data_IF_188049584584
#
_entry.id   IF_188049584584
#
_cell.length_a   1.000
_cell.length_b   1.000
_cell.length_c   1.000
_cell.angle_alpha   90.00
_cell.angle_beta   90.00
_cell.angle_gamma   90.00
#
_symmetry.space_group_name_H-M   'P 1'
#
loop_
_entity.id
_entity.type
_entity.pdbx_description
1 polymer ?
#
# COMPACT_ATOMS: atom_id res chain seq x y z
N UNK A 1 -14.23 -13.24 8.56
CA UNK A 1 -13.98 -13.30 10.29
C UNK A 1 -15.03 -12.78 10.33
N UNK A 2 -15.55 -11.41 10.13
CA UNK A 2 -16.10 -10.44 9.72
C UNK A 2 -17.93 -10.74 9.75
N UNK A 3 -18.33 -11.07 9.15
CA UNK A 3 -19.47 -12.07 8.74
C UNK A 3 -20.66 -10.69 8.39
N UNK A 4 -19.82 -9.47 7.90
CA UNK A 4 -20.96 -8.69 7.61
C UNK A 4 -20.75 -8.38 6.29
N UNK A 5 -19.13 -7.67 5.36
CA UNK A 5 -19.19 -8.03 4.29
C UNK A 5 -17.44 -7.74 4.00
N UNK A 6 -17.77 -8.34 2.52
CA UNK A 6 -16.19 -8.64 2.20
C UNK A 6 -15.25 -6.90 1.60
N UNK A 7 -16.10 -5.72 1.64
CA UNK A 7 -15.64 -4.44 1.60
C UNK A 7 -15.13 -3.77 2.69
N UNK A 8 -13.81 -3.63 2.36
CA UNK A 8 -13.40 -2.81 3.32
C UNK A 8 -13.97 -1.74 4.28
N UNK A 9 -14.64 -0.74 3.13
CA UNK A 9 -15.48 0.31 3.35
C UNK A 9 -16.32 -0.28 4.95
N UNK A 10 -17.12 -0.74 4.31
CA UNK A 10 -18.45 -1.65 4.93
C UNK A 10 -17.56 -1.97 6.32
N UNK A 11 -16.74 -2.94 6.08
CA UNK A 11 -16.26 -3.22 7.45
C UNK A 11 -15.58 -1.88 8.52
N UNK A 12 -15.11 -0.96 8.07
CA UNK A 12 -14.23 0.22 8.70
C UNK A 12 -15.96 0.97 9.18
N UNK A 13 -16.57 1.18 8.52
CA UNK A 13 -18.18 1.64 9.23
C UNK A 13 -18.83 0.90 10.19
N UNK A 14 -18.64 -0.28 10.21
CA UNK A 14 -18.97 -1.09 11.08
C UNK A 14 -18.22 -1.46 12.19
N UNK A 15 -17.08 -1.51 12.00
CA UNK A 15 -16.11 -1.24 13.30
C UNK A 15 -16.06 0.05 14.16
N UNK A 16 -16.43 1.48 13.51
CA UNK A 16 -16.44 2.27 14.06
C UNK A 16 -17.93 2.27 14.92
N UNK A 17 -19.15 1.95 14.60
CA UNK A 17 -19.78 1.79 14.80
C UNK A 17 -20.13 0.49 16.19
N UNK A 18 -19.15 0.46 16.31
CA UNK A 18 -18.64 -0.99 17.66
C UNK A 18 -19.07 -2.22 17.42
N UNK A 19 -19.00 -2.40 15.83
CA UNK A 19 -19.71 -4.60 15.92
C UNK A 19 -18.15 -4.78 16.24
N UNK A 20 -17.66 -5.65 17.05
CA UNK A 20 -16.67 -6.56 17.59
C UNK A 20 -15.87 -7.27 16.69
N UNK A 21 -16.75 -7.81 15.25
CA UNK A 21 -16.67 -9.18 14.45
C UNK A 21 -15.68 -8.26 13.15
N UNK A 22 -16.42 -7.18 13.03
CA UNK A 22 -15.79 -6.10 11.95
C UNK A 22 -14.74 -5.53 12.63
N UNK A 23 -14.34 -4.65 13.78
CA UNK A 23 -13.22 -4.58 14.35
C UNK A 23 -11.60 -5.40 14.42
N UNK A 24 -12.23 -6.95 14.40
CA UNK A 24 -11.13 -8.04 14.73
C UNK A 24 -10.96 -8.30 13.08
N UNK A 25 -11.32 -8.30 12.59
CA UNK A 25 -11.43 -8.65 10.86
C UNK A 25 -10.42 -6.74 10.26
N UNK A 26 -10.94 -5.89 11.04
CA UNK A 26 -9.74 -4.98 10.53
C UNK A 26 -8.82 -5.04 11.41
N UNK A 27 -8.37 -5.33 12.33
CA UNK A 27 -7.27 -5.76 13.26
C UNK A 27 -6.35 -6.80 12.69
N UNK A 28 -7.07 -7.84 12.25
CA UNK A 28 -6.26 -8.94 11.96
C UNK A 28 -5.85 -8.72 10.28
N UNK A 29 -7.01 -7.98 9.14
CA UNK A 29 -5.94 -7.69 8.37
C UNK A 29 -5.09 -6.46 8.54
N UNK A 30 -4.51 -5.67 8.94
CA UNK A 30 -3.79 -4.58 9.49
C UNK A 30 -2.56 -5.25 9.77
N UNK A 31 -2.86 -6.17 11.21
CA UNK A 31 -1.85 -6.83 11.43
C UNK A 31 -0.90 -7.93 10.45
N UNK A 32 -1.59 -8.55 9.43
CA UNK A 32 -1.23 -9.29 8.74
C UNK A 32 -0.16 -8.30 7.37
N UNK A 33 -0.35 -7.09 6.86
CA UNK A 33 0.03 -6.18 6.42
C UNK A 33 1.45 -5.62 7.49
N UNK A 34 1.07 -5.13 8.38
CA UNK A 34 2.48 -5.56 9.45
C UNK A 34 3.28 -6.47 9.72
N UNK A 35 3.34 -7.64 9.42
CA UNK A 35 3.85 -8.53 9.32
C UNK A 35 4.90 -8.98 8.04
N UNK A 36 4.08 -8.56 6.87
CA UNK A 36 4.88 -8.77 5.75
C UNK A 36 5.65 -7.54 5.16
N UNK A 37 5.33 -6.06 5.88
CA UNK A 37 6.07 -5.32 6.17
C UNK A 37 7.43 -5.97 6.99
N UNK A 38 7.26 -5.83 8.14
CA UNK A 38 8.63 -6.48 8.43
C UNK A 38 9.42 -7.38 8.26
N UNK A 39 8.76 -8.55 7.67
CA UNK A 39 9.52 -9.49 6.94
C UNK A 39 10.25 -8.91 5.64
N UNK A 40 9.20 -8.19 5.08
CA UNK A 40 10.31 -7.87 3.58
C UNK A 40 11.28 -6.84 4.34
N UNK A 41 11.50 -6.05 5.05
CA UNK A 41 12.58 -5.00 5.95
C UNK A 41 13.59 -6.19 6.30
N UNK A 42 13.24 -7.19 6.62
CA UNK A 42 14.85 -7.93 7.49
C UNK A 42 14.87 -8.77 5.98
N UNK A 43 14.19 -9.22 5.17
CA UNK A 43 14.60 -9.88 3.66
C UNK A 43 15.61 -8.59 3.84
N UNK A 44 15.29 -7.55 3.13
CA UNK A 44 15.93 -6.30 2.32
C UNK A 44 17.14 -5.69 3.19
N UNK A 45 17.42 -6.22 4.51
CA UNK A 45 18.43 -5.41 5.49
C UNK A 45 18.04 -4.06 6.00
N UNK A 46 16.94 -3.79 5.80
CA UNK A 46 15.89 -2.70 6.15
C UNK A 46 15.30 -2.07 5.44
N UNK A 47 14.37 -0.93 4.77
CA UNK A 47 13.64 -0.16 4.45
C UNK A 47 13.85 1.36 4.69
N UNK A 48 13.75 2.05 3.05
CA UNK A 48 13.67 3.59 2.74
C UNK A 48 12.49 3.86 2.68
N UNK A 49 11.36 3.28 2.51
CA UNK A 49 10.06 3.64 1.86
C UNK A 49 9.04 2.80 1.95
N UNK A 50 7.65 2.42 2.32
CA UNK A 50 6.75 2.27 2.63
C UNK A 50 5.64 2.36 1.48
N UNK A 51 5.24 2.50 0.19
CA UNK A 51 3.83 2.78 -0.68
C UNK A 51 2.79 2.02 -0.41
N UNK A 52 1.68 2.71 -0.27
CA UNK A 52 0.45 2.28 -0.22
C UNK A 52 -0.26 2.46 -1.59
N UNK A 53 -0.83 1.77 -2.07
CA UNK A 53 -1.35 1.73 -3.57
C UNK A 53 -2.80 0.69 -3.82
N UNK A 54 -3.51 1.41 -4.97
CA UNK A 54 -4.57 -0.03 -5.33
C UNK A 54 -5.78 0.56 -4.43
N UNK A 55 -6.84 -0.24 -4.65
CA UNK A 55 -8.13 0.52 -3.91
C UNK A 55 -8.32 0.83 -2.21
N UNK A 56 -8.01 0.03 -1.45
CA UNK A 56 -7.46 -0.41 0.03
C UNK A 56 -6.74 0.80 0.28
N UNK A 57 -5.42 0.57 -0.13
CA UNK A 57 -3.98 1.61 0.79
C UNK A 57 -4.43 2.98 -0.12
N UNK A 58 -4.94 3.53 -1.22
CA UNK A 58 -5.50 4.95 -1.51
C UNK A 58 -6.18 5.18 -0.82
N UNK A 59 -7.56 4.55 -0.41
CA UNK A 59 -8.82 5.21 -0.20
C UNK A 59 -9.17 5.35 1.85
N UNK A 60 -8.07 3.94 2.42
CA UNK A 60 -8.36 4.32 3.95
C UNK A 60 -7.18 4.55 4.73
N UNK A 61 -7.22 5.54 5.36
CA UNK A 61 -6.39 6.11 6.41
C UNK A 61 -6.27 5.19 7.46
N UNK A 62 -7.66 4.88 7.71
CA UNK A 62 -7.48 3.85 8.93
C UNK A 62 -6.62 2.48 8.84
N UNK A 63 -6.74 1.65 7.49
CA UNK A 63 -5.96 0.98 7.02
C UNK A 63 -4.30 1.03 7.33
N UNK A 64 -4.06 2.32 6.27
CA UNK A 64 -2.59 2.83 6.26
C UNK A 64 -1.76 3.06 8.17
N UNK A 65 -2.82 4.12 9.22
CA UNK A 65 -2.44 4.35 10.14
C UNK A 65 -2.24 3.23 10.96
N UNK A 66 -3.51 1.79 11.29
CA UNK A 66 -3.25 0.98 11.77
C UNK A 66 -2.21 0.17 11.48
N UNK A 67 -1.91 0.24 9.97
CA UNK A 67 -0.87 -0.79 9.61
C UNK A 67 0.63 -0.42 10.15
N UNK A 68 1.08 1.07 9.68
CA UNK A 68 2.20 1.41 10.54
C UNK A 68 1.94 1.91 11.89
N UNK A 69 1.51 1.80 12.74
CA UNK A 69 1.33 1.35 14.37
C UNK A 69 2.48 0.74 15.17
N UNK A 70 3.58 1.26 15.60
CA UNK A 70 4.15 0.43 16.39
C UNK A 70 5.18 0.11 15.98
N UNK A 71 5.41 0.75 14.64
CA UNK A 71 6.21 0.20 13.35
C UNK A 71 7.99 1.22 13.86
N UNK A 72 7.28 2.20 14.73
CA UNK A 72 8.52 3.53 14.79
C UNK A 72 10.38 3.05 15.33
N UNK A 73 10.00 1.47 15.89
CA UNK A 73 11.47 0.77 16.25
C UNK A 73 12.16 0.75 14.75
N UNK A 74 11.13 0.47 13.27
CA UNK A 74 11.74 0.51 11.75
C UNK A 74 11.92 1.50 11.50
N UNK A 75 11.62 2.84 12.42
CA UNK A 75 11.93 4.51 11.92
C UNK A 75 10.64 4.66 11.55
N UNK A 76 9.26 4.18 10.97
CA UNK A 76 8.27 4.52 10.83
C UNK A 76 7.64 5.52 11.86
N UNK A 77 6.96 6.84 10.67
CA UNK A 77 6.20 7.43 12.01
C UNK A 77 5.27 7.98 10.80
N UNK A 78 3.80 8.06 11.29
CA UNK A 78 3.00 8.56 10.37
C UNK A 78 2.54 10.27 10.93
N UNK A 79 1.92 10.82 9.50
CA UNK A 79 1.54 12.18 10.32
C UNK A 79 -0.01 12.06 9.71
N UNK A 80 -1.09 11.92 11.29
CA UNK A 80 -1.95 11.46 10.83
C UNK A 80 -3.23 12.61 10.36
N UNK A 81 -2.69 13.99 10.27
CA UNK A 81 -3.12 15.16 9.65
C UNK A 81 -3.67 15.00 8.18
N UNK A 82 -1.71 14.41 7.59
CA UNK A 82 -1.68 14.37 6.29
C UNK A 82 -2.19 13.03 5.77
N UNK A 83 -2.29 12.01 6.21
CA UNK A 83 -2.51 10.52 6.21
C UNK A 83 -4.61 10.78 5.86
N UNK A 84 -5.12 11.52 6.99
CA UNK A 84 -6.18 11.46 6.72
C UNK A 84 -7.02 12.75 5.25
N UNK A 85 -6.46 13.10 5.31
CA UNK A 85 -6.18 14.52 3.98
C UNK A 85 -5.82 13.73 2.60
N UNK A 86 -4.91 12.57 2.99
CA UNK A 86 -4.62 11.69 1.39
C UNK A 86 -5.55 10.66 0.75
N UNK A 87 -6.76 11.08 0.09
CA UNK A 87 -7.63 10.42 -0.75
C UNK A 87 -7.65 10.08 -2.10
N UNK A 88 -7.46 8.95 -2.41
CA UNK A 88 -7.13 8.83 -4.12
C UNK A 88 -5.76 9.49 -5.01
N UNK A 89 -5.01 10.35 -4.04
CA UNK A 89 -4.08 11.28 -4.47
C UNK A 89 -2.27 10.67 -4.41
N UNK A 90 -1.75 11.39 -4.81
CA UNK A 90 -0.57 11.03 -4.57
C UNK A 90 -0.02 12.24 -3.39
N UNK A 91 0.48 11.27 -2.44
CA UNK A 91 1.05 11.94 -0.81
C UNK A 91 2.33 11.26 -0.20
N UNK A 92 3.44 12.24 0.59
CA UNK A 92 4.09 11.92 1.62
C UNK A 92 3.17 12.09 2.81
N UNK A 93 2.90 10.78 3.57
CA UNK A 93 1.90 10.81 4.82
C UNK A 93 2.70 10.48 6.30
N UNK A 94 3.94 9.98 6.08
CA UNK A 94 4.87 10.03 7.09
C UNK A 94 5.28 11.47 7.70
N UNK A 95 5.70 11.30 9.04
CA UNK A 95 5.59 12.48 9.52
C UNK A 95 7.28 13.06 9.64
N UNK A 96 7.90 14.35 9.42
CA UNK A 96 9.07 15.24 9.41
C UNK A 96 10.05 14.34 10.05
N UNK A 97 10.19 13.55 11.15
CA UNK A 97 10.88 12.97 11.98
C UNK A 97 11.22 11.23 11.89
N UNK A 98 10.25 11.33 10.61
CA UNK A 98 10.28 9.90 10.25
C UNK A 98 11.48 9.54 9.46
N UNK A 99 12.18 8.67 9.80
CA UNK A 99 13.20 7.91 8.94
C UNK A 99 12.96 6.93 7.57
N UNK A 100 11.78 6.61 7.79
CA UNK A 100 11.31 5.85 6.55
C UNK A 100 10.02 6.84 6.01
N UNK A 101 9.92 7.28 5.07
CA UNK A 101 8.90 7.48 4.33
C UNK A 101 7.70 6.57 4.18
N UNK A 102 6.76 7.17 4.00
CA UNK A 102 5.27 6.51 3.82
C UNK A 102 4.20 7.34 2.41
N UNK A 103 3.98 6.84 1.21
CA UNK A 103 3.15 7.75 0.79
C UNK A 103 2.34 6.73 0.17
N UNK A 104 1.49 7.85 -0.09
CA UNK A 104 0.06 7.13 -0.98
C UNK A 104 0.32 7.13 -2.54
N UNK A 105 0.14 6.45 -3.52
CA UNK A 105 0.53 6.87 -4.86
C UNK A 105 -0.65 5.99 -5.33
N UNK A 106 -1.63 6.65 -6.45
CA UNK A 106 -2.54 6.15 -7.07
C UNK A 106 -2.05 5.07 -8.29
N UNK A 107 -2.53 3.84 -8.54
CA UNK A 107 -1.98 2.98 -9.33
C UNK A 107 -2.92 3.49 -10.75
N UNK A 108 -2.02 3.26 -11.97
CA UNK A 108 -2.66 3.35 -12.97
C UNK A 108 -2.30 2.25 -14.06
N UNK A 109 -3.39 1.19 -13.55
CA UNK A 109 -2.88 0.23 -14.51
C UNK A 109 -2.61 -0.22 -15.70
N UNK A 110 -3.99 0.76 -16.16
CA UNK A 110 -4.31 1.08 -17.92
C UNK A 110 -3.23 1.86 -18.45
N UNK A 111 -2.15 2.98 -17.65
CA UNK A 111 -1.17 4.13 -18.54
C UNK A 111 0.29 2.66 -18.27
N UNK A 112 0.47 1.74 -17.15
CA UNK A 112 1.76 1.24 -17.26
C UNK A 112 1.15 -0.25 -18.69
N UNK A 113 0.31 -0.83 -19.00
CA UNK A 113 0.21 -1.44 -19.76
C UNK A 113 0.17 -0.87 -21.53
N UNK A 114 -0.43 0.38 -21.09
CA UNK A 114 -0.21 1.86 -22.08
C UNK A 114 1.27 1.57 -22.88
N UNK A 115 2.10 1.67 -21.85
CA UNK A 115 3.56 1.96 -21.73
C UNK A 115 3.89 0.77 -22.48
N UNK A 116 3.78 0.07 -21.80
CA UNK A 116 4.38 -1.61 -21.87
C UNK A 116 4.29 -1.76 -23.59
N UNK A 117 3.08 -1.86 -24.21
CA UNK A 117 2.41 -2.11 -25.14
C UNK A 117 3.17 -1.15 -26.36
N UNK A 118 3.69 0.34 -25.89
CA UNK A 118 4.22 1.50 -26.83
C UNK A 118 5.50 0.65 -26.61
N UNK A 119 6.25 1.03 -26.13
CA UNK A 119 7.20 -0.11 -25.80
C UNK A 119 7.76 -1.05 -26.88
N UNK A 120 7.17 -1.99 -26.61
CA UNK A 120 7.21 -3.52 -27.36
C UNK A 120 7.28 -2.82 -28.78
N UNK A 121 5.97 -1.83 -29.09
CA UNK A 121 5.99 -1.81 -30.47
C UNK A 121 6.81 -1.04 -30.95
N UNK A 122 7.46 -0.09 -30.35
CA UNK A 122 8.67 0.63 -30.68
C UNK A 122 9.48 -0.02 -31.37
N UNK A 123 10.16 -1.17 -30.26
CA UNK A 123 11.26 -1.86 -30.06
C UNK A 123 11.13 -2.86 -31.85
N UNK A 124 9.85 -3.32 -32.02
CA UNK A 124 9.71 -4.15 -32.93
C UNK A 124 9.44 -3.57 -34.15
N UNK A 125 9.54 -2.17 -33.82
CA UNK A 125 9.71 -1.51 -35.84
C UNK A 125 11.20 -1.59 -35.46
N UNK A 126 11.95 -1.22 -35.07
CA UNK A 126 13.45 -0.68 -34.70
C UNK A 126 14.61 -2.38 -35.41
N UNK A 127 13.63 -3.33 -35.59
CA UNK A 127 14.16 -4.42 -35.41
C UNK A 127 15.54 -5.04 -34.92
N UNK A 128 15.30 -4.53 -33.26
CA UNK A 128 16.02 -5.37 -32.05
C UNK A 128 14.94 -6.29 -31.47
N UNK A 129 15.07 -7.48 -31.50
CA UNK A 129 14.72 -8.81 -31.42
C UNK A 129 14.88 -8.63 -29.96
N UNK A 130 13.44 -8.61 -28.96
CA UNK A 130 13.24 -8.91 -27.69
C UNK A 130 13.86 -9.91 -27.27
N UNK A 131 15.08 -9.73 -26.20
CA UNK A 131 15.32 -11.06 -25.63
C UNK A 131 14.77 -11.76 -24.85
N UNK A 132 14.66 -12.85 -25.13
CA UNK A 132 13.71 -13.80 -24.50
C UNK A 132 13.88 -13.53 -22.61
N UNK A 133 12.64 -13.25 -21.93
CA UNK A 133 13.04 -13.20 -20.95
C UNK A 133 13.02 -14.31 -20.01
N UNK A 134 13.64 -14.54 -19.20
CA UNK A 134 15.08 -16.09 -18.66
C UNK A 134 13.75 -16.34 -18.11
N UNK A 135 13.80 -17.74 -18.37
CA UNK A 135 13.24 -18.44 -17.14
C UNK A 135 14.43 -19.32 -16.38
N UNK A 136 14.58 -18.96 -15.09
CA UNK A 136 16.18 -19.72 -14.70
C UNK A 136 14.25 -20.09 -13.69
#
# INVERSE_FOLDING_TARGET
ISGVSSDMRDIETEAASGHKRAQLALDVFTYRLKKYIGAYAAAMGGLDTIVFTGGIGENSATVRSKTCQNLEFLGVKIDEQKNKETVKQEAVISAEDSRVKVLVVPTNEELVIALDTAEIVEKTKQGEEAEPVGTS
#
